data_IF_563998705281
#
_entry.id   IF_563998705281
#
_cell.length_a   1.000
_cell.length_b   1.000
_cell.length_c   1.000
_cell.angle_alpha   90.00
_cell.angle_beta   90.00
_cell.angle_gamma   90.00
#
_symmetry.space_group_name_H-M   'P 1'
#
loop_
_entity.id
_entity.type
_entity.pdbx_description
1 polymer ?
#
# COMPACT_ATOMS: atom_id res chain seq x y z
N UNK A 1 -0.06 33.66 6.80
CA UNK A 1 -1.27 32.77 6.51
C UNK A 1 -2.46 32.66 7.21
N UNK A 2 -3.16 34.14 7.31
CA UNK A 2 -4.40 33.86 8.04
C UNK A 2 -5.41 33.02 7.63
N UNK A 3 -5.76 32.07 8.43
CA UNK A 3 -7.29 31.55 8.55
C UNK A 3 -7.70 32.04 9.05
N UNK A 4 -9.13 32.65 8.67
CA UNK A 4 -10.40 33.09 9.40
C UNK A 4 -11.08 31.86 9.36
N UNK A 5 -11.47 31.52 10.67
CA UNK A 5 -12.54 30.65 11.49
C UNK A 5 -13.62 30.62 10.36
N UNK A 6 -14.57 30.38 10.27
CA UNK A 6 -15.70 29.76 10.01
C UNK A 6 -15.55 28.17 9.76
N UNK A 7 -15.73 27.37 10.65
CA UNK A 7 -15.91 26.11 10.83
C UNK A 7 -17.20 25.43 10.10
N UNK A 8 -17.56 24.47 9.04
CA UNK A 8 -18.44 23.68 9.21
C UNK A 8 -18.08 22.95 8.13
N UNK A 9 -17.43 21.69 8.69
CA UNK A 9 -17.20 20.57 7.56
C UNK A 9 -15.93 21.21 6.35
N UNK A 10 -14.59 21.03 6.54
CA UNK A 10 -13.59 21.42 5.63
C UNK A 10 -13.55 19.95 4.64
N UNK A 11 -14.64 19.73 4.23
CA UNK A 11 -14.36 18.35 2.70
C UNK A 11 -13.05 18.87 2.18
N UNK A 12 -11.69 18.06 2.42
CA UNK A 12 -11.29 18.59 0.52
C UNK A 12 -11.91 17.97 -0.31
N UNK A 13 -12.25 19.28 -1.13
CA UNK A 13 -13.12 19.60 -2.37
C UNK A 13 -12.03 19.17 -3.59
N UNK A 14 -11.00 18.53 -3.74
CA UNK A 14 -9.77 18.46 -4.51
C UNK A 14 -9.14 17.50 -4.14
N UNK A 15 -8.83 16.33 -5.16
CA UNK A 15 -7.46 15.47 -4.78
C UNK A 15 -6.62 15.85 -6.00
N UNK A 16 -5.86 16.05 -5.27
CA UNK A 16 -4.77 16.09 -6.77
C UNK A 16 -2.95 14.82 -6.81
N UNK A 17 -3.12 14.48 -7.48
CA UNK A 17 -2.23 13.34 -7.85
C UNK A 17 -0.97 14.06 -9.13
N UNK A 18 -0.24 13.61 -8.47
CA UNK A 18 1.43 13.52 -9.45
C UNK A 18 2.01 12.43 -10.53
N UNK A 19 1.59 12.37 -11.53
CA UNK A 19 1.98 11.70 -12.39
C UNK A 19 3.48 11.09 -12.36
N UNK A 20 4.44 10.19 -12.75
CA UNK A 20 5.78 10.06 -12.87
C UNK A 20 6.84 11.09 -13.35
N UNK A 21 5.61 12.01 -14.59
CA UNK A 21 6.55 12.48 -15.31
C UNK A 21 6.52 14.31 -14.39
N UNK A 22 5.52 14.20 -13.23
CA UNK A 22 5.58 15.22 -12.94
C UNK A 22 4.65 16.05 -13.30
N UNK A 23 3.54 16.00 -14.12
CA UNK A 23 2.66 16.07 -14.34
C UNK A 23 1.00 16.26 -13.32
N UNK A 24 0.65 17.66 -12.93
CA UNK A 24 -0.61 17.42 -11.40
C UNK A 24 -1.88 16.99 -12.41
N UNK A 25 -2.46 15.78 -12.24
CA UNK A 25 -3.50 15.22 -11.75
C UNK A 25 -4.65 16.02 -11.10
N UNK A 26 -6.21 16.68 -11.35
CA UNK A 26 -7.03 17.19 -10.48
C UNK A 26 -8.52 16.60 -10.53
N UNK A 27 -8.66 16.23 -9.27
CA UNK A 27 -10.25 15.98 -9.45
C UNK A 27 -10.81 16.36 -8.74
N UNK A 28 -11.85 17.02 -8.84
CA UNK A 28 -12.64 17.49 -8.08
C UNK A 28 -14.04 16.85 -7.55
N UNK A 29 -13.51 16.49 -6.49
CA UNK A 29 -14.93 15.77 -5.50
C UNK A 29 -16.24 16.30 -5.68
N UNK A 30 -16.99 15.23 -5.30
CA UNK A 30 -18.88 15.66 -5.53
C UNK A 30 -19.49 16.37 -6.50
N UNK A 31 -18.31 16.48 -7.78
CA UNK A 31 -18.84 16.87 -8.72
C UNK A 31 -18.66 15.87 -9.80
N UNK A 32 -19.33 16.07 -11.49
CA UNK A 32 -18.78 15.07 -12.65
C UNK A 32 -17.62 16.01 -13.21
N UNK A 33 -16.03 15.25 -13.46
CA UNK A 33 -15.16 15.95 -14.28
C UNK A 33 -15.34 15.89 -15.84
N UNK A 34 -14.67 16.37 -16.05
CA UNK A 34 -14.45 16.80 -17.50
C UNK A 34 -13.22 17.10 -18.33
N UNK A 35 -12.46 16.41 -19.04
CA UNK A 35 -11.46 16.50 -19.72
C UNK A 35 -11.04 18.04 -19.43
N UNK A 36 -11.86 18.65 -19.99
CA UNK A 36 -11.44 20.33 -19.87
C UNK A 36 -11.78 20.97 -18.34
N UNK A 37 -11.96 20.57 -17.01
CA UNK A 37 -11.92 20.81 -15.47
C UNK A 37 -10.35 20.93 -15.39
N UNK A 38 -10.11 22.13 -15.22
CA UNK A 38 -8.89 23.01 -14.58
C UNK A 38 -8.81 23.30 -13.31
N UNK A 39 -8.00 23.83 -12.62
CA UNK A 39 -7.79 24.54 -11.41
C UNK A 39 -7.29 26.19 -11.89
N UNK A 40 -8.03 27.26 -12.00
CA UNK A 40 -7.58 28.50 -12.17
C UNK A 40 -7.68 29.42 -11.23
N UNK A 41 -6.62 30.83 -11.38
CA UNK A 41 -7.04 31.71 -10.13
C UNK A 41 -7.84 32.66 -11.00
N UNK A 42 -8.60 32.90 -10.32
CA UNK A 42 -9.84 34.17 -10.41
C UNK A 42 -9.07 35.06 -9.70
N UNK A 43 -8.89 36.51 -10.07
CA UNK A 43 -8.40 37.32 -10.12
C UNK A 43 -9.27 38.24 -9.16
N UNK A 44 -10.92 38.37 -9.82
CA UNK A 44 -11.87 38.77 -9.12
C UNK A 44 -12.21 38.37 -7.74
N UNK A 45 -11.96 37.41 -7.44
CA UNK A 45 -12.36 36.80 -6.02
C UNK A 45 -11.17 36.57 -5.49
N UNK A 46 -10.05 36.80 -5.84
CA UNK A 46 -8.64 36.66 -5.02
C UNK A 46 -8.62 34.70 -4.78
N UNK A 47 -9.15 33.65 -5.65
CA UNK A 47 -9.03 32.75 -4.99
C UNK A 47 -8.69 31.34 -6.56
N UNK A 48 -8.51 30.63 -6.01
CA UNK A 48 -8.28 29.21 -6.85
C UNK A 48 -9.94 28.62 -7.31
N UNK A 49 -10.25 28.39 -8.53
CA UNK A 49 -11.79 27.57 -8.32
C UNK A 49 -11.70 26.79 -9.89
N UNK A 50 -12.72 25.98 -9.76
CA UNK A 50 -12.62 25.06 -11.00
C UNK A 50 -13.45 25.68 -12.12
N UNK A 51 -12.80 25.74 -13.30
CA UNK A 51 -13.17 26.15 -14.97
C UNK A 51 -13.47 24.79 -15.86
N UNK A 52 -14.35 25.07 -16.43
CA UNK A 52 -14.78 23.94 -17.23
C UNK A 52 -14.63 24.42 -18.92
N UNK A 53 -13.86 25.38 -18.89
CA UNK A 53 -13.14 26.15 -20.26
C UNK A 53 -12.00 26.65 -19.93
N UNK A 54 -10.84 26.29 -20.67
CA UNK A 54 -9.66 26.61 -20.84
C UNK A 54 -9.40 28.63 -21.26
N UNK A 55 -10.16 29.50 -20.42
CA UNK A 55 -10.22 30.88 -20.59
C UNK A 55 -9.04 31.89 -19.75
N UNK A 56 -8.27 32.41 -20.63
CA UNK A 56 -7.18 33.87 -20.82
C UNK A 56 -6.32 33.68 -19.47
N UNK A 57 -7.04 33.57 -18.18
CA UNK A 57 -6.32 33.81 -16.63
C UNK A 57 -5.29 33.41 -16.50
N UNK A 58 -4.18 32.74 -17.14
CA UNK A 58 -2.88 32.08 -16.80
C UNK A 58 -2.98 30.95 -16.33
N UNK A 59 -2.16 29.95 -16.90
CA UNK A 59 -2.09 28.81 -16.40
C UNK A 59 -1.93 28.80 -14.76
N UNK A 60 -2.46 28.39 -14.34
CA UNK A 60 -2.03 27.75 -12.59
C UNK A 60 -0.83 26.88 -12.93
N UNK A 61 0.28 26.77 -12.26
CA UNK A 61 1.43 25.48 -12.29
C UNK A 61 1.42 25.13 -11.05
N UNK A 62 1.09 23.84 -10.99
CA UNK A 62 1.74 23.30 -9.18
C UNK A 62 2.62 22.85 -9.34
N UNK A 63 3.69 23.46 -8.58
CA UNK A 63 5.20 23.06 -8.85
C UNK A 63 4.94 22.02 -7.33
N UNK A 64 5.82 21.14 -7.20
CA UNK A 64 5.92 20.20 -6.11
C UNK A 64 7.52 20.70 -5.39
N UNK A 65 7.03 21.02 -4.12
CA UNK A 65 8.52 22.03 -3.69
C UNK A 65 9.17 21.38 -3.87
N UNK A 66 10.32 22.17 -4.40
CA UNK A 66 11.61 21.40 -3.96
C UNK A 66 12.13 21.98 -2.97
N UNK A 67 12.45 21.10 -1.82
CA UNK A 67 13.61 20.57 -1.27
C UNK A 67 14.71 20.07 -1.75
N UNK A 68 15.51 20.83 -1.79
CA UNK A 68 16.81 19.92 -2.32
C UNK A 68 17.27 19.08 -1.41
N UNK A 69 16.33 17.74 -2.59
CA UNK A 69 16.63 16.23 -1.83
C UNK A 69 17.87 16.35 -1.48
N UNK A 70 18.11 15.19 -0.24
CA UNK A 70 19.39 14.48 0.16
C UNK A 70 19.42 13.65 -1.38
N UNK A 71 20.27 14.09 -1.63
CA UNK A 71 20.74 13.05 -2.68
C UNK A 71 21.63 11.86 -2.65
N UNK A 72 21.07 10.18 -2.51
CA UNK A 72 21.88 9.18 -1.89
C UNK A 72 21.81 8.94 -3.41
N UNK A 73 23.01 8.33 -3.15
CA UNK A 73 23.83 7.30 -4.06
C UNK A 73 23.22 5.75 -4.22
N UNK A 74 23.41 5.35 -2.88
CA UNK A 74 23.15 4.15 -2.59
C UNK A 74 22.45 4.06 -1.28
N UNK A 75 21.15 3.22 -0.91
CA UNK A 75 20.27 2.83 -0.10
C UNK A 75 20.35 1.68 0.12
N UNK A 76 20.28 0.65 1.27
CA UNK A 76 20.00 -0.71 1.51
C UNK A 76 19.07 -0.30 2.63
N UNK A 77 17.92 -1.69 2.07
CA UNK A 77 17.00 -1.48 3.44
C UNK A 77 16.26 -3.07 3.66
N UNK A 78 17.25 -3.33 4.68
CA UNK A 78 17.34 -5.23 4.95
C UNK A 78 16.55 -5.94 5.95
N UNK A 79 15.74 -6.92 5.31
CA UNK A 79 14.84 -7.57 6.26
C UNK A 79 15.12 -7.79 7.84
N UNK A 80 16.43 -7.93 7.83
CA UNK A 80 16.79 -8.39 8.99
C UNK A 80 17.38 -6.94 10.25
N UNK A 81 16.96 -6.34 9.59
CA UNK A 81 17.58 -4.73 10.59
C UNK A 81 16.29 -3.73 10.60
N UNK A 82 16.45 -2.71 11.38
CA UNK A 82 15.93 -1.61 11.47
C UNK A 82 16.07 -0.57 10.70
N UNK A 83 15.18 -1.01 9.69
CA UNK A 83 14.67 0.39 8.68
C UNK A 83 13.97 1.66 9.11
N UNK A 84 12.72 1.86 10.31
CA UNK A 84 12.18 2.79 10.61
C UNK A 84 12.78 4.03 10.59
N UNK A 85 14.04 4.30 11.49
CA UNK A 85 14.74 5.25 11.70
C UNK A 85 15.45 5.99 10.74
N UNK A 86 15.96 4.84 10.04
CA UNK A 86 16.74 4.60 8.39
C UNK A 86 15.90 6.12 7.74
N UNK A 87 14.63 5.03 7.02
CA UNK A 87 13.13 5.86 6.36
C UNK A 87 13.30 7.23 6.61
N UNK A 88 13.17 7.39 8.20
CA UNK A 88 12.58 8.74 8.49
C UNK A 88 13.54 9.47 8.47
N UNK A 89 15.11 9.23 8.71
CA UNK A 89 16.37 10.02 8.30
C UNK A 89 15.85 10.78 6.88
N UNK A 90 15.86 9.67 5.97
CA UNK A 90 15.75 9.76 4.57
C UNK A 90 14.89 10.62 4.09
N UNK A 91 13.52 10.83 4.84
CA UNK A 91 12.42 11.27 4.58
C UNK A 91 12.33 12.10 3.53
N UNK A 92 12.00 12.23 2.22
CA UNK A 92 11.85 12.91 0.96
C UNK A 92 13.19 13.06 0.37
N UNK A 93 14.36 12.45 0.58
CA UNK A 93 15.61 12.18 0.42
C UNK A 93 15.40 11.23 -1.14
N UNK A 94 15.99 11.68 -2.68
CA UNK A 94 16.32 10.65 -3.45
C UNK A 94 17.34 10.15 -3.75
N UNK A 95 17.02 8.71 -4.14
CA UNK A 95 17.80 7.65 -4.11
C UNK A 95 17.90 6.99 -5.32
N UNK A 96 19.53 7.01 -5.84
CA UNK A 96 19.91 6.78 -7.27
C UNK A 96 19.53 5.19 -6.87
N UNK A 97 19.68 4.61 -5.91
CA UNK A 97 19.74 3.13 -6.14
C UNK A 97 19.32 2.20 -4.93
N UNK A 98 17.96 1.83 -4.55
CA UNK A 98 17.89 0.77 -3.59
C UNK A 98 17.68 -0.26 -2.96
N UNK A 99 18.67 -0.87 -3.26
CA UNK A 99 18.60 -2.51 -2.28
C UNK A 99 17.85 -3.09 -1.65
N UNK A 100 17.14 -3.73 -2.06
CA UNK A 100 15.74 -4.50 -0.87
C UNK A 100 16.94 -5.99 -0.34
N UNK A 101 17.45 -5.54 0.87
CA UNK A 101 18.34 -7.21 1.21
C UNK A 101 17.29 -7.98 1.67
N UNK A 102 16.69 -9.22 0.30
CA UNK A 102 15.80 -9.77 0.40
C UNK A 102 16.10 -10.45 -0.65
N UNK A 103 15.89 -12.12 -0.54
CA UNK A 103 16.09 -13.11 -1.41
C UNK A 103 13.96 -13.13 -1.75
N UNK A 104 13.46 -13.43 -2.95
CA UNK A 104 11.96 -14.26 -3.46
C UNK A 104 12.43 -15.58 -3.95
N UNK A 105 11.99 -16.28 -3.35
CA UNK A 105 12.30 -17.85 -4.18
C UNK A 105 11.22 -18.11 -5.22
N UNK A 106 11.84 -18.70 -5.94
CA UNK A 106 11.33 -19.16 -7.27
C UNK A 106 10.15 -20.18 -7.65
N UNK A 107 9.68 -20.07 -5.95
CA UNK A 107 8.44 -21.15 -5.87
C UNK A 107 7.32 -21.13 -6.39
N UNK A 108 6.85 -20.49 -7.03
CA UNK A 108 5.56 -20.04 -7.63
C UNK A 108 4.68 -19.14 -6.23
N UNK A 109 5.30 -19.02 -4.92
CA UNK A 109 4.80 -18.70 -4.21
C UNK A 109 3.86 -17.42 -3.42
N UNK A 110 3.34 -16.73 -2.53
CA UNK A 110 3.01 -15.70 -2.22
C UNK A 110 4.06 -15.42 -0.76
N UNK A 111 3.73 -14.15 -0.90
CA UNK A 111 4.66 -13.29 0.01
C UNK A 111 3.66 -11.47 0.14
N UNK A 112 4.56 -11.02 1.14
CA UNK A 112 4.37 -9.51 1.95
C UNK A 112 5.13 -8.81 1.52
N UNK A 113 4.79 -7.96 1.22
CA UNK A 113 6.19 -6.47 1.13
C UNK A 113 5.20 -5.19 1.40
N UNK A 114 6.01 -4.33 2.10
CA UNK A 114 5.97 -2.94 2.28
C UNK A 114 7.30 -2.15 1.84
N UNK A 115 7.15 -1.33 1.24
CA UNK A 115 8.27 -0.54 1.00
C UNK A 115 8.20 1.16 1.10
N UNK A 116 8.90 2.15 2.05
CA UNK A 116 8.71 3.11 1.84
C UNK A 116 8.49 4.20 0.63
N UNK A 117 8.30 3.66 -0.72
CA UNK A 117 9.07 4.56 -2.01
C UNK A 117 7.68 3.29 -2.80
N UNK A 118 7.19 4.04 -3.58
CA UNK A 118 6.08 3.29 -4.51
C UNK A 118 6.74 3.18 -6.07
N UNK A 119 6.80 1.88 -5.91
CA UNK A 119 7.01 0.93 -7.66
C UNK A 119 6.15 1.68 -8.86
N UNK A 120 6.72 1.73 -9.50
CA UNK A 120 6.37 1.87 -10.75
C UNK A 120 6.10 0.39 -11.72
N UNK A 121 5.30 0.37 -13.09
CA UNK A 121 5.36 -0.97 -13.35
C UNK A 121 6.83 -1.54 -14.12
N UNK A 122 7.50 -0.60 -14.50
CA UNK A 122 8.92 -0.71 -14.84
C UNK A 122 10.01 -1.19 -14.09
N UNK A 123 9.91 -0.71 -12.54
CA UNK A 123 9.87 -1.06 -11.36
C UNK A 123 9.79 -2.31 -11.07
N UNK A 124 8.98 -2.90 -11.36
CA UNK A 124 7.82 -4.07 -10.93
C UNK A 124 8.70 -5.30 -12.38
N UNK A 125 8.53 -4.54 -13.15
CA UNK A 125 9.47 -5.16 -14.79
C UNK A 125 10.55 -5.39 -14.19
N UNK A 126 11.57 -4.40 -13.80
CA UNK A 126 12.94 -4.66 -14.01
C UNK A 126 13.32 -5.33 -12.61
N UNK A 127 13.05 -4.65 -11.41
CA UNK A 127 13.60 -5.02 -10.46
C UNK A 127 13.17 -6.66 -9.55
N UNK A 128 11.22 -6.60 -9.84
CA UNK A 128 10.87 -8.22 -9.73
C UNK A 128 10.46 -8.85 -11.14
N UNK A 129 11.65 -8.99 -11.68
CA UNK A 129 11.13 -9.92 -12.67
C UNK A 129 10.23 -11.03 -12.62
N UNK A 130 9.15 -11.13 -13.15
CA UNK A 130 8.20 -12.39 -13.26
C UNK A 130 7.39 -12.48 -11.45
N UNK A 131 7.09 -11.41 -11.05
CA UNK A 131 6.43 -10.96 -9.90
C UNK A 131 5.35 -10.23 -10.27
N UNK A 132 4.27 -10.40 -9.53
CA UNK A 132 2.64 -9.65 -9.89
C UNK A 132 2.65 -8.81 -8.04
N UNK A 133 2.10 -8.09 -7.93
CA UNK A 133 1.54 -7.12 -7.11
C UNK A 133 0.14 -6.65 -6.82
N UNK A 134 -0.64 -7.22 -5.68
CA UNK A 134 -2.02 -7.16 -5.76
C UNK A 134 -2.14 -5.98 -4.07
N UNK A 135 -2.99 -4.96 -4.49
CA UNK A 135 -3.35 -4.52 -2.96
C UNK A 135 -4.78 -4.83 -2.55
N UNK A 136 -4.33 -4.54 -1.34
CA UNK A 136 -6.08 -4.80 -0.56
C UNK A 136 -6.80 -3.85 -1.04
N UNK A 137 -7.84 -4.57 -1.74
CA UNK A 137 -9.04 -3.28 -2.22
C UNK A 137 -9.90 -3.53 -0.80
N UNK A 138 -10.67 -4.30 -0.44
CA UNK A 138 -11.80 -4.06 0.45
C UNK A 138 -11.70 -5.62 1.55
N UNK A 139 -12.27 -6.01 2.56
CA UNK A 139 -12.60 -6.82 3.40
C UNK A 139 -13.89 -7.24 3.34
N UNK A 140 -14.56 -8.16 3.30
CA UNK A 140 -16.11 -8.38 2.97
C UNK A 140 -16.17 -9.84 3.75
N UNK A 141 -17.61 -9.54 4.73
CA UNK A 141 -17.88 -10.29 5.43
C UNK A 141 -19.16 -11.15 4.70
N UNK A 142 -18.75 -12.20 4.15
CA UNK A 142 -19.65 -12.97 3.06
C UNK A 142 -20.71 -13.46 3.73
N UNK A 143 -20.33 -13.90 5.22
CA UNK A 143 -21.29 -14.48 5.86
C UNK A 143 -20.69 -14.90 7.29
N UNK A 144 -21.52 -14.82 8.31
CA UNK A 144 -21.52 -14.95 9.94
C UNK A 144 -19.99 -15.45 10.11
N UNK A 145 -19.51 -16.53 9.17
CA UNK A 145 -18.32 -17.22 9.72
C UNK A 145 -17.40 -16.88 8.60
N UNK A 146 -17.55 -16.45 7.57
CA UNK A 146 -16.87 -15.94 5.94
C UNK A 146 -16.07 -14.60 5.89
N UNK A 147 -14.53 -14.21 6.11
CA UNK A 147 -14.33 -13.31 5.91
C UNK A 147 -13.06 -13.40 4.61
N UNK A 148 -13.38 -12.43 4.12
CA UNK A 148 -12.97 -12.56 2.82
C UNK A 148 -12.41 -10.85 2.69
N UNK A 149 -10.52 -11.41 2.25
CA UNK A 149 -9.70 -10.20 1.85
C UNK A 149 -9.79 -10.09 0.59
N UNK A 150 -10.11 -9.26 -0.15
CA UNK A 150 -10.26 -8.74 -1.88
C UNK A 150 -8.43 -8.31 -2.15
N UNK A 151 -8.14 -8.76 -3.23
CA UNK A 151 -6.90 -8.29 -3.19
C UNK A 151 -7.08 -8.00 -4.69
N UNK A 152 -6.21 -7.41 -5.67
CA UNK A 152 -6.39 -6.67 -6.95
C UNK A 152 -4.79 -6.44 -7.65
N UNK A 153 -4.69 -7.42 -8.85
CA UNK A 153 -3.20 -6.76 -9.45
C UNK A 153 -3.36 -5.32 -9.77
N UNK A 154 -2.25 -4.65 -9.55
CA UNK A 154 -1.39 -3.27 -9.71
C UNK A 154 -0.65 -3.78 -10.55
N UNK A 155 -0.65 -2.12 -11.36
CA UNK A 155 0.37 -1.73 -12.06
C UNK A 155 1.44 -0.82 -11.44
N UNK A 156 1.32 -0.26 -10.07
CA UNK A 156 2.07 0.86 -9.35
C UNK A 156 1.41 0.25 -7.94
N UNK A 157 2.37 0.69 -7.11
CA UNK A 157 2.68 0.58 -5.61
C UNK A 157 2.35 2.18 -5.20
N UNK A 158 1.26 2.24 -3.68
CA UNK A 158 1.45 3.27 -2.85
C UNK A 158 2.86 3.46 -1.80
N UNK A 159 3.64 4.36 -1.63
CA UNK A 159 4.90 4.27 -0.31
C UNK A 159 4.27 3.97 0.89
N UNK A 160 4.40 3.01 1.48
CA UNK A 160 4.07 2.86 2.88
C UNK A 160 3.14 1.58 3.08
N UNK A 161 2.24 1.70 1.69
CA UNK A 161 0.97 0.40 2.00
C UNK A 161 1.68 -0.93 1.46
N UNK A 162 0.67 -1.76 2.58
CA UNK A 162 1.60 -3.33 2.86
C UNK A 162 0.85 -4.03 1.43
N UNK A 163 1.27 -4.98 0.78
CA UNK A 163 1.24 -5.50 -0.45
C UNK A 163 1.21 -7.12 -0.45
N UNK A 164 -0.15 -7.89 -0.90
CA UNK A 164 0.47 -9.41 -1.07
C UNK A 164 1.23 -9.12 -2.65
N UNK A 165 2.52 -10.17 -3.01
CA UNK A 165 3.18 -10.25 -3.87
C UNK A 165 3.44 -11.94 -4.19
N UNK A 166 3.19 -12.25 -5.59
CA UNK A 166 3.11 -13.60 -6.01
C UNK A 166 3.99 -13.97 -6.90
N UNK A 167 4.80 -14.85 -6.79
CA UNK A 167 5.83 -15.31 -7.84
C UNK A 167 5.15 -16.28 -9.22
N UNK A 168 5.41 -15.79 -10.60
CA UNK A 168 4.60 -16.00 -11.14
C UNK A 168 4.96 -17.47 -11.88
N UNK A 169 3.97 -18.63 -12.04
CA UNK A 169 4.42 -19.51 -12.61
C UNK A 169 5.40 -19.90 -14.14
N UNK A 170 6.76 -20.49 -13.64
CA UNK A 170 7.85 -20.23 -15.01
C UNK A 170 8.57 -19.49 -14.53
N UNK A 171 8.65 -18.63 -13.42
CA UNK A 171 9.68 -18.19 -12.81
C UNK A 171 10.88 -19.48 -12.11
N UNK A 172 12.42 -19.48 -12.99
CA UNK A 172 13.08 -20.08 -12.81
C UNK A 172 14.11 -20.13 -11.81
N UNK A 173 14.43 -18.75 -11.60
CA UNK A 173 15.21 -18.11 -10.57
C UNK A 173 15.21 -17.23 -9.72
N UNK A 174 15.29 -17.15 -8.56
CA UNK A 174 15.19 -16.60 -7.30
C UNK A 174 15.29 -14.94 -7.46
N UNK A 175 14.81 -14.30 -6.77
CA UNK A 175 14.91 -12.78 -7.35
C UNK A 175 15.53 -12.33 -5.75
N UNK A 176 17.07 -12.24 -5.86
CA UNK A 176 18.21 -11.71 -5.20
C UNK A 176 18.76 -10.35 -5.05
N UNK A 177 18.06 -10.45 -3.75
CA UNK A 177 18.42 -8.77 -3.44
C UNK A 177 18.13 -7.39 -4.28
N UNK A 178 16.51 -7.44 -5.30
CA UNK A 178 16.35 -6.00 -5.90
C UNK A 178 16.62 -5.00 -5.92
N UNK A 179 17.06 -4.43 -6.81
CA UNK A 179 17.21 -2.98 -6.48
C UNK A 179 16.48 -2.17 -7.31
N UNK A 180 15.74 -1.24 -6.85
CA UNK A 180 15.08 -0.53 -7.34
C UNK A 180 15.84 1.14 -7.50
N UNK A 181 15.47 1.89 -8.85
CA UNK A 181 16.09 3.18 -8.80
C UNK A 181 15.15 4.13 -9.08
N UNK A 182 15.99 5.35 -8.27
CA UNK A 182 15.68 7.13 -8.72
C UNK A 182 14.46 6.86 -7.96
N UNK A 183 14.48 6.82 -6.75
CA UNK A 183 13.04 6.85 -5.43
C UNK A 183 13.44 8.26 -4.63
N UNK A 184 11.77 8.50 -4.61
CA UNK A 184 12.01 9.33 -3.27
C UNK A 184 11.75 8.59 -2.16
N UNK A 185 12.22 9.01 -1.08
CA UNK A 185 11.37 7.67 0.38
C UNK A 185 10.51 8.94 0.72
N UNK A 186 9.02 8.47 0.84
CA UNK A 186 7.73 9.34 0.92
C UNK A 186 6.50 8.92 2.13
N UNK A 187 7.20 7.49 2.87
CA UNK A 187 6.56 6.79 3.61
C UNK A 187 7.13 6.67 5.04
N UNK A 188 7.46 7.84 6.08
CA UNK A 188 8.32 7.36 7.25
C UNK A 188 7.69 6.69 7.87
N UNK A 189 6.15 5.91 7.65
CA UNK A 189 5.51 4.98 8.46
C UNK A 189 5.11 3.78 7.29
N UNK A 190 4.82 2.64 8.05
CA UNK A 190 3.80 1.91 7.24
C UNK A 190 2.64 2.19 7.63
N UNK A 191 1.57 2.03 6.40
CA UNK A 191 0.30 2.30 6.43
C UNK A 191 -0.65 0.80 7.45
N UNK A 192 -1.91 1.01 7.85
CA UNK A 192 -2.48 -0.03 7.88
C UNK A 192 -3.78 -0.09 7.44
N UNK A 193 -4.06 -0.86 6.85
CA UNK A 193 -5.29 -1.19 6.11
C UNK A 193 -6.21 -1.79 6.73
N UNK A 194 -7.38 -1.62 6.98
CA UNK A 194 -8.30 -1.92 8.04
C UNK A 194 -10.24 -1.69 7.44
N UNK A 195 -10.90 -2.85 8.29
CA UNK A 195 -12.40 -2.76 7.92
C UNK A 195 -12.77 -2.91 8.86
N UNK A 196 -13.44 -2.36 9.67
CA UNK A 196 -14.60 -3.31 10.47
C UNK A 196 -15.86 -3.55 10.20
N UNK A 197 -15.92 -4.63 10.59
CA UNK A 197 -17.13 -5.65 10.30
C UNK A 197 -17.76 -6.10 11.17
N UNK A 198 -18.97 -6.70 11.09
CA UNK A 198 -19.75 -7.53 12.65
C UNK A 198 -18.78 -8.19 13.07
N UNK A 199 -18.56 -8.41 12.86
CA UNK A 199 -17.35 -9.60 13.75
C UNK A 199 -15.66 -9.13 14.25
N UNK A 200 -15.67 -8.06 13.85
CA UNK A 200 -14.46 -7.51 14.72
C UNK A 200 -13.59 -6.43 13.82
N UNK A 201 -12.42 -6.23 14.17
CA UNK A 201 -11.92 -5.54 13.38
C UNK A 201 -10.36 -6.00 12.22
N UNK A 202 -10.42 -6.21 11.27
CA UNK A 202 -9.66 -6.94 10.47
C UNK A 202 -9.07 -6.14 10.08
N UNK A 203 -7.64 -6.66 9.61
CA UNK A 203 -6.27 -5.57 9.52
C UNK A 203 -5.12 -5.81 8.62
N UNK A 204 -4.68 -5.63 7.74
CA UNK A 204 -3.66 -5.94 6.77
C UNK A 204 -2.07 -4.55 7.44
N UNK A 205 -1.60 -4.94 7.56
CA UNK A 205 -0.57 -4.27 8.52
C UNK A 205 1.32 -4.47 7.90
N UNK A 206 1.40 -3.17 7.10
CA UNK A 206 3.15 -3.21 6.84
C UNK A 206 3.62 -2.83 8.05
N UNK A 207 5.34 -3.79 7.96
CA UNK A 207 6.44 -3.05 9.11
C UNK A 207 7.38 -3.06 8.02
N UNK A 208 8.11 -1.97 8.23
CA UNK A 208 9.77 -1.69 8.08
C UNK A 208 10.89 -2.97 9.12
N UNK A 209 10.19 -2.54 10.12
CA UNK A 209 11.62 -3.14 10.62
C UNK A 209 10.86 -4.97 11.27
N UNK A 210 12.04 -5.25 11.29
CA UNK A 210 11.69 -6.57 12.43
C UNK A 210 10.73 -6.23 13.40
N UNK A 211 9.45 -7.52 13.19
CA UNK A 211 8.76 -7.25 14.64
C UNK A 211 8.24 -8.68 15.50
N UNK A 212 7.94 -8.45 16.28
CA UNK A 212 8.03 -9.84 17.31
C UNK A 212 6.25 -9.83 17.07
N UNK A 213 6.31 -11.42 16.64
CA UNK A 213 4.81 -11.89 16.59
C UNK A 213 4.73 -13.13 17.28
N UNK A 214 3.04 -12.52 18.59
CA UNK A 214 2.90 -13.43 19.28
C UNK A 214 1.64 -14.57 18.85
N UNK A 215 2.12 -16.10 19.39
CA UNK A 215 2.01 -17.50 18.83
C UNK A 215 -0.17 -17.58 19.32
N UNK A 216 -0.35 -16.50 19.58
CA UNK A 216 -2.22 -15.65 20.24
C UNK A 216 -3.18 -16.64 18.99
N UNK A 217 -2.46 -16.86 17.74
CA UNK A 217 -3.73 -16.95 16.51
C UNK A 217 -4.43 -15.89 16.36
N UNK A 218 -4.18 -14.50 16.63
CA UNK A 218 -4.59 -13.54 15.80
C UNK A 218 -3.78 -13.13 14.85
N UNK A 219 -2.19 -13.27 14.83
CA UNK A 219 -1.57 -12.81 13.45
C UNK A 219 -1.45 -14.07 12.84
N UNK A 220 -1.58 -13.84 11.38
CA UNK A 220 -1.35 -14.36 10.46
C UNK A 220 -0.89 -14.09 9.39
N UNK A 221 -0.51 -15.12 8.38
CA UNK A 221 0.35 -14.75 7.09
C UNK A 221 0.16 -15.61 6.18
N UNK A 222 0.16 -14.78 4.86
CA UNK A 222 -0.22 -15.47 3.81
C UNK A 222 0.10 -17.54 3.99
N UNK A 223 -0.22 -18.06 3.56
CA UNK A 223 -0.10 -19.30 3.07
C UNK A 223 0.70 -19.49 1.62
N UNK A 224 1.65 -20.63 1.63
CA UNK A 224 2.62 -20.52 0.30
C UNK A 224 1.64 -20.42 -0.90
N UNK A 225 0.39 -21.31 -0.82
CA UNK A 225 -0.83 -21.13 -2.31
C UNK A 225 -1.52 -19.59 -2.24
N UNK A 226 -1.16 -19.04 -1.53
CA UNK A 226 -1.73 -17.79 -1.39
C UNK A 226 -3.31 -17.74 -1.26
N UNK A 227 -4.15 -18.82 -0.53
CA UNK A 227 -5.91 -18.62 -1.05
C UNK A 227 -5.96 -19.35 0.62
N UNK A 228 -4.86 -18.84 1.86
CA UNK A 228 -5.19 -18.83 3.53
C UNK A 228 -4.35 -18.21 4.20
N UNK A 229 -4.95 -18.15 5.01
CA UNK A 229 -3.94 -16.78 6.04
C UNK A 229 -3.58 -18.11 7.62
N UNK A 230 -2.87 -18.24 7.55
CA UNK A 230 -1.97 -18.99 8.64
C UNK A 230 -1.60 -18.58 10.07
N UNK A 231 -1.67 -18.98 10.99
CA UNK A 231 -1.00 -18.88 12.35
C UNK A 231 0.29 -18.98 12.36
N UNK A 232 1.25 -18.21 12.81
CA UNK A 232 2.76 -18.58 13.73
C UNK A 232 2.39 -19.95 14.04
N UNK A 233 3.52 -20.85 13.66
CA UNK A 233 3.66 -22.26 14.48
C UNK A 233 4.35 -21.92 15.99
N UNK A 234 5.00 -20.59 16.04
CA UNK A 234 5.53 -20.42 17.59
C UNK A 234 5.69 -18.65 17.63
N UNK A 235 5.96 -18.31 18.67
CA UNK A 235 6.13 -16.97 18.92
C UNK A 235 7.38 -16.61 18.13
N UNK A 236 7.90 -15.25 17.13
CA UNK A 236 9.15 -15.11 17.03
C UNK A 236 8.93 -14.12 15.72
N UNK A 237 10.26 -13.60 15.19
CA UNK A 237 10.49 -12.09 14.65
C UNK A 237 9.99 -12.64 13.25
N UNK A 238 8.82 -11.59 12.72
CA UNK A 238 8.16 -11.46 10.99
C UNK A 238 9.37 -10.49 10.71
N UNK A 239 10.34 -10.64 9.91
CA UNK A 239 11.67 -10.20 9.51
C UNK A 239 10.50 -8.57 8.65
N UNK A 240 11.59 -7.59 8.43
CA UNK A 240 11.03 -6.31 8.27
C UNK A 240 10.61 -6.13 6.63
N UNK A 241 10.23 -5.15 6.48
CA UNK A 241 9.75 -4.99 5.03
C UNK A 241 8.68 -6.16 4.55
N UNK A 242 8.23 -6.52 5.71
CA UNK A 242 6.90 -7.17 5.32
C UNK A 242 5.82 -6.54 5.64
N UNK A 243 4.80 -7.47 5.71
CA UNK A 243 2.95 -7.46 6.35
C UNK A 243 2.50 -8.82 6.91
N UNK A 244 1.65 -8.65 7.92
CA UNK A 244 0.63 -9.51 7.95
C UNK A 244 -0.58 -9.09 8.75
N UNK A 245 -1.63 -10.07 8.75
CA UNK A 245 -2.89 -10.36 9.25
C UNK A 245 -3.23 -9.81 10.57
N UNK A 246 -4.18 -9.09 11.11
CA UNK A 246 -4.19 -8.92 12.58
C UNK A 246 -5.63 -8.85 12.57
N UNK A 247 -6.83 -10.48 13.41
CA UNK A 247 -7.85 -10.66 13.32
C UNK A 247 -8.43 -10.83 14.67
N UNK A 248 -9.35 -10.14 14.95
CA UNK A 248 -10.29 -9.84 15.91
C UNK A 248 -10.00 -11.53 16.74
N UNK A 249 -10.08 -11.56 17.94
CA UNK A 249 -9.98 -12.60 18.80
C UNK A 249 -11.38 -13.73 18.59
N UNK A 250 -12.72 -12.99 18.03
CA UNK A 250 -13.30 -14.53 17.84
C UNK A 250 -12.62 -15.39 16.26
N UNK A 251 -11.69 -14.81 15.78
CA UNK A 251 -10.93 -15.86 14.69
C UNK A 251 -9.60 -15.92 14.96
N UNK A 252 -9.10 -15.90 16.58
CA UNK A 252 -7.60 -15.81 17.10
C UNK A 252 -7.85 -17.42 17.21
N UNK A 253 -8.93 -18.77 17.88
CA UNK A 253 -8.15 -20.23 17.72
C UNK A 253 -8.92 -20.75 16.78
N UNK A 254 -9.44 -20.17 15.99
CA UNK A 254 -10.14 -20.71 14.94
C UNK A 254 -11.02 -21.96 15.30
N UNK A 255 -11.61 -21.41 16.06
CA UNK A 255 -12.67 -21.37 17.15
C UNK A 255 -14.15 -21.60 16.29
N UNK A 256 -14.85 -22.95 16.43
CA UNK A 256 -16.10 -23.00 15.47
C UNK A 256 -16.95 -22.55 16.29
N UNK A 257 -17.89 -21.41 15.45
CA UNK A 257 -18.62 -19.98 15.93
C UNK A 257 -19.71 -21.09 16.66
N UNK A 258 -20.79 -20.42 17.14
CA UNK A 258 -21.89 -20.84 17.88
C UNK A 258 -22.52 -21.58 17.64
N UNK A 259 -22.31 -22.73 16.31
CA UNK A 259 -23.24 -24.04 15.59
C UNK A 259 -21.71 -24.93 15.56
N UNK A 260 -20.79 -24.83 15.76
CA UNK A 260 -19.72 -25.88 15.52
C UNK A 260 -19.36 -26.23 14.16
N UNK A 261 -19.01 -24.85 13.35
CA UNK A 261 -18.86 -24.63 12.00
C UNK A 261 -17.57 -23.85 12.02
N UNK A 262 -16.49 -24.18 11.65
CA UNK A 262 -15.22 -23.29 11.69
C UNK A 262 -15.34 -22.03 11.02
N UNK A 263 -14.78 -21.33 11.62
CA UNK A 263 -14.49 -19.83 10.85
C UNK A 263 -13.60 -19.73 9.87
N UNK A 264 -13.93 -19.45 8.74
CA UNK A 264 -12.92 -19.00 8.02
C UNK A 264 -12.66 -17.68 7.60
N UNK A 265 -11.16 -17.44 7.15
CA UNK A 265 -10.45 -16.27 6.53
C UNK A 265 -10.12 -17.10 5.54
N UNK A 266 -10.57 -16.01 4.16
CA UNK A 266 -9.51 -16.44 2.94
C UNK A 266 -9.36 -15.27 2.07
N UNK A 267 -8.11 -15.29 1.51
CA UNK A 267 -7.92 -14.72 0.23
C UNK A 267 -8.57 -14.87 -0.98
N UNK A 268 -9.33 -13.52 -1.87
CA UNK A 268 -10.10 -13.74 -3.05
C UNK A 268 -8.69 -12.80 -3.86
N UNK A 269 -8.44 -13.70 -4.72
CA UNK A 269 -7.32 -12.59 -5.76
C UNK A 269 -7.99 -12.05 -7.20
N UNK A 270 -8.19 -11.06 -7.26
CA UNK A 270 -8.78 -11.20 -8.83
C UNK A 270 -9.86 -11.08 -9.67
N UNK A 271 -11.07 -11.26 -8.45
CA UNK A 271 -12.32 -11.76 -8.98
C UNK A 271 -12.24 -13.20 -8.52
N UNK A 272 -11.49 -14.08 -8.55
CA UNK A 272 -11.50 -15.30 -8.19
C UNK A 272 -13.16 -16.18 -7.28
N UNK A 273 -14.07 -16.41 -8.24
CA UNK A 273 -15.42 -16.39 -7.32
C UNK A 273 -14.65 -17.73 -5.91
N UNK A 274 -15.32 -17.27 -4.99
CA UNK A 274 -15.17 -17.95 -3.93
C UNK A 274 -16.21 -19.25 -4.54
N UNK A 275 -15.12 -20.22 -4.95
CA UNK A 275 -16.31 -21.87 -4.74
C UNK A 275 -17.11 -21.82 -3.27
N UNK A 276 -18.61 -21.73 -3.60
CA UNK A 276 -19.40 -22.11 -2.78
C UNK A 276 -19.33 -23.71 -2.32
#
# INVERSE_FOLDING_TARGET
MFYSDNETEKRNLIDIKFSNEGNAHFVFKNIENTEKDCLDYNYGSVRFARYSAYDVYGKVQVYRRYVAPVVVENLTLGEAEGNADLVSYYQDAYVHNITIDRTFRADGGYYTLCLPFALTEDDMRTAFPGMQFKQLKDIEEVDEDKVVYHFLSVKSTVAGEPYLVRILPGVTNDIVKPVVKNKFILATKPSVMSSLLSSGHFKFIGIYDPTLIPADGRYRFVSADGTDLVPPNTEGNLKGLRAYFLLPEPYATCEFDSNGKPRAVVIAVDGAELSK
#
